data_IF_420610939810
#
_entry.id   IF_420610939810
#
_cell.length_a   1.000
_cell.length_b   1.000
_cell.length_c   1.000
_cell.angle_alpha   90.00
_cell.angle_beta   90.00
_cell.angle_gamma   90.00
#
_symmetry.space_group_name_H-M   'P 1'
#
loop_
_entity.id
_entity.type
_entity.pdbx_description
1 polymer ?
#
# COMPACT_ATOMS: atom_id res chain seq x y z
N UNK A 1 -3.88 8.70 -10.15
CA UNK A 1 -3.06 7.19 -10.06
C UNK A 1 -1.33 7.87 -10.75
N UNK A 2 -0.27 7.18 -9.84
CA UNK A 2 0.73 7.86 -10.09
C UNK A 2 1.61 7.16 -11.50
N UNK A 3 0.43 6.33 -11.91
CA UNK A 3 0.95 5.83 -13.22
C UNK A 3 0.26 6.44 -14.55
N UNK A 4 0.03 7.47 -14.01
CA UNK A 4 -1.19 7.92 -14.99
C UNK A 4 -0.93 7.93 -16.76
N UNK A 5 0.70 7.72 -16.96
CA UNK A 5 0.91 7.70 -18.45
C UNK A 5 1.84 5.97 -18.92
N UNK A 6 2.25 5.21 -18.09
CA UNK A 6 2.52 3.97 -18.19
C UNK A 6 1.77 3.34 -18.78
N UNK A 7 3.16 2.53 -20.05
CA UNK A 7 2.73 1.58 -20.70
C UNK A 7 3.24 0.40 -20.39
N UNK A 8 2.43 -0.84 -20.98
CA UNK A 8 2.73 -2.04 -20.29
C UNK A 8 2.36 -3.30 -21.68
N UNK A 9 3.04 -4.30 -21.40
CA UNK A 9 2.72 -5.24 -22.50
C UNK A 9 2.65 -6.60 -21.77
N UNK A 10 1.63 -7.30 -22.57
CA UNK A 10 1.27 -8.56 -21.49
C UNK A 10 2.42 -9.75 -22.66
N UNK A 11 2.84 -10.54 -21.64
CA UNK A 11 3.81 -11.88 -22.00
C UNK A 11 3.57 -12.82 -21.93
N UNK A 12 3.13 -13.58 -23.01
CA UNK A 12 2.44 -14.92 -22.99
C UNK A 12 3.13 -15.96 -23.61
N UNK A 13 3.46 -16.95 -23.09
CA UNK A 13 4.09 -18.16 -24.22
C UNK A 13 5.32 -17.87 -24.85
N UNK A 14 5.97 -16.67 -24.18
CA UNK A 14 7.34 -15.69 -24.96
C UNK A 14 7.14 -15.12 -25.71
N UNK A 15 6.03 -15.12 -26.36
CA UNK A 15 5.25 -13.84 -27.57
C UNK A 15 4.96 -12.74 -26.20
N UNK A 16 5.64 -11.64 -27.33
CA UNK A 16 5.21 -10.06 -26.41
C UNK A 16 3.83 -9.34 -27.03
N UNK A 17 2.94 -8.93 -27.00
CA UNK A 17 1.77 -7.66 -27.59
C UNK A 17 2.11 -6.21 -27.27
N UNK A 18 1.69 -5.55 -28.67
CA UNK A 18 2.11 -4.30 -28.15
C UNK A 18 1.50 -3.50 -27.19
N UNK A 19 1.97 -2.41 -27.17
CA UNK A 19 2.23 -1.32 -25.55
C UNK A 19 1.02 -0.91 -25.78
N UNK A 20 0.59 -0.70 -24.80
CA UNK A 20 -0.99 -0.27 -23.83
C UNK A 20 -0.65 0.56 -22.85
N UNK A 21 -1.67 1.40 -22.75
CA UNK A 21 -1.79 2.57 -21.22
C UNK A 21 -2.13 1.66 -20.23
N UNK A 22 -1.60 1.43 -19.33
CA UNK A 22 -2.05 0.82 -18.31
C UNK A 22 -3.37 2.03 -17.22
N UNK A 23 -4.51 1.80 -16.96
CA UNK A 23 -5.02 2.24 -16.27
C UNK A 23 -5.43 1.77 -14.64
N UNK A 24 -5.36 1.09 -14.58
CA UNK A 24 -5.20 -0.17 -13.47
C UNK A 24 -4.11 -0.89 -13.07
N UNK A 25 -3.97 -1.19 -12.11
CA UNK A 25 -3.15 -2.75 -11.47
C UNK A 25 -1.58 -2.10 -11.60
N UNK A 26 -0.91 -2.88 -11.32
CA UNK A 26 0.20 -2.78 -11.32
C UNK A 26 1.44 -3.92 -11.89
N UNK A 27 2.48 -4.35 -12.73
CA UNK A 27 3.03 -4.60 -13.51
C UNK A 27 3.81 -5.66 -12.10
N UNK A 28 3.37 -6.96 -12.29
CA UNK A 28 4.38 -8.06 -11.43
C UNK A 28 5.75 -7.90 -11.58
N UNK A 29 6.58 -8.04 -10.58
CA UNK A 29 8.15 -7.78 -11.31
C UNK A 29 8.70 -6.04 -11.40
N UNK A 30 7.38 -5.61 -11.31
CA UNK A 30 7.80 -4.11 -11.62
C UNK A 30 8.49 -3.57 -10.34
N UNK A 31 9.69 -3.31 -9.97
CA UNK A 31 10.68 -2.97 -8.81
C UNK A 31 9.64 -1.22 -8.19
N UNK A 32 9.68 -0.59 -8.76
CA UNK A 32 8.75 0.60 -8.49
C UNK A 32 7.43 0.10 -7.97
N UNK A 33 6.62 -0.66 -8.55
CA UNK A 33 4.95 -0.63 -7.82
C UNK A 33 5.01 -1.52 -6.89
N UNK A 34 5.86 -1.63 -5.60
CA UNK A 34 5.48 -2.01 -3.99
C UNK A 34 5.67 -0.35 -3.64
N UNK A 35 6.30 0.69 -4.06
CA UNK A 35 6.57 1.89 -3.08
C UNK A 35 5.26 2.67 -4.08
N UNK A 36 5.24 2.65 -4.87
CA UNK A 36 4.00 3.62 -5.44
C UNK A 36 2.24 2.90 -4.69
N UNK A 37 2.21 1.73 -4.55
CA UNK A 37 1.23 0.96 -3.72
C UNK A 37 1.60 1.65 -2.51
N UNK A 38 2.19 1.51 -1.38
CA UNK A 38 2.57 2.19 -0.37
C UNK A 38 2.55 3.54 -0.21
N UNK A 39 2.56 4.37 -1.27
CA UNK A 39 2.61 5.98 -1.31
C UNK A 39 1.01 6.27 -1.26
N UNK A 40 0.33 5.54 -2.22
CA UNK A 40 -1.19 5.60 -2.28
C UNK A 40 -1.92 5.13 -1.04
N UNK A 41 -1.74 4.14 0.00
CA UNK A 41 -2.22 3.49 1.15
C UNK A 41 -2.29 4.58 2.45
N UNK A 42 -0.71 5.25 1.90
CA UNK A 42 -0.34 6.37 3.02
C UNK A 42 -1.28 7.56 3.85
N UNK A 43 -2.14 7.91 2.95
CA UNK A 43 -2.99 9.22 2.61
C UNK A 43 -4.39 9.02 3.55
N UNK A 44 -4.29 7.47 3.27
CA UNK A 44 -5.22 6.84 4.07
C UNK A 44 -5.17 6.24 5.43
N UNK A 45 -3.78 5.70 5.43
CA UNK A 45 -3.34 5.68 7.13
C UNK A 45 -3.70 6.80 7.97
N UNK A 46 -2.86 7.76 7.11
CA UNK A 46 -2.60 8.97 7.85
C UNK A 46 -3.60 9.85 8.65
N UNK A 47 -5.27 9.73 7.40
CA UNK A 47 -6.45 9.72 7.83
C UNK A 47 -6.85 8.96 9.48
N UNK A 48 -6.37 7.39 9.06
CA UNK A 48 -7.08 6.99 9.99
C UNK A 48 -6.13 6.93 11.22
N UNK A 49 -5.32 7.39 11.25
CA UNK A 49 -4.27 7.69 12.94
C UNK A 49 -4.30 8.93 13.63
N UNK A 50 -4.90 10.09 12.22
CA UNK A 50 -5.48 11.11 12.87
C UNK A 50 -6.75 11.57 13.66
N UNK A 51 -7.89 10.55 12.99
CA UNK A 51 -8.99 10.23 13.64
C UNK A 51 -8.98 10.13 15.00
N UNK A 52 -9.71 11.24 15.72
CA UNK A 52 -9.75 11.07 17.30
C UNK A 52 -10.97 9.70 17.25
N UNK A 53 -11.85 9.38 16.66
CA UNK A 53 -12.89 8.68 16.68
C UNK A 53 -12.64 7.42 16.75
N UNK A 54 -11.75 6.65 16.15
CA UNK A 54 -11.21 5.75 15.66
C UNK A 54 -10.17 5.27 16.74
N UNK A 55 -10.56 4.30 17.69
CA UNK A 55 -9.97 4.15 18.61
C UNK A 55 -8.63 2.56 18.37
N UNK A 56 -7.54 2.31 18.44
CA UNK A 56 -6.79 1.44 18.60
C UNK A 56 -6.39 0.57 19.42
N UNK A 57 -5.66 -0.75 19.20
CA UNK A 57 -5.48 -1.69 20.34
C UNK A 57 -4.65 -1.41 20.97
N UNK A 58 -4.32 -1.60 22.26
CA UNK A 58 -3.07 -1.36 23.46
C UNK A 58 -2.52 -2.63 23.77
N UNK A 59 -0.87 -2.09 22.83
CA UNK A 59 -0.32 -2.92 22.83
C UNK A 59 1.05 -3.07 24.07
N UNK A 60 1.38 -4.18 24.49
CA UNK A 60 2.51 -3.87 25.26
C UNK A 60 3.91 -3.23 24.20
N UNK A 61 4.53 -2.27 25.66
CA UNK A 61 6.05 -1.86 24.58
C UNK A 61 6.13 -0.03 24.94
N UNK A 62 4.84 0.74 25.79
CA UNK A 62 5.23 1.95 25.99
C UNK A 62 6.54 1.46 27.34
N UNK A 63 7.47 2.85 27.47
CA UNK A 63 8.24 3.00 28.62
C UNK A 63 7.11 2.92 30.20
N UNK A 64 7.87 1.89 31.14
CA UNK A 64 8.12 1.92 32.14
C UNK A 64 6.59 1.18 32.36
N UNK A 65 6.27 0.12 31.41
CA UNK A 65 4.82 -0.53 31.78
C UNK A 65 3.57 0.04 30.84
N UNK A 66 3.81 1.25 30.53
CA UNK A 66 2.71 1.53 29.42
C UNK A 66 2.17 1.17 28.50
N UNK A 67 1.04 0.78 27.71
CA UNK A 67 0.53 0.35 26.50
C UNK A 67 0.83 1.66 24.94
N UNK A 68 1.03 1.30 23.94
CA UNK A 68 1.12 1.51 23.20
C UNK A 68 -0.21 1.94 22.23
N UNK A 69 -0.85 2.46 21.68
CA UNK A 69 -1.89 2.74 21.11
C UNK A 69 -1.86 2.36 19.64
N UNK A 70 -1.81 1.28 18.71
CA UNK A 70 -2.05 1.19 17.24
C UNK A 70 -3.46 0.90 16.73
N UNK A 71 -3.62 1.85 15.50
CA UNK A 71 -4.67 1.94 15.20
C UNK A 71 -4.97 1.06 13.82
N UNK A 72 -3.34 1.00 13.34
CA UNK A 72 -2.98 0.29 11.92
C UNK A 72 -2.11 0.11 11.85
N UNK A 73 -1.70 -1.19 11.49
CA UNK A 73 -0.64 -2.13 10.65
C UNK A 73 -0.49 -2.23 9.40
N UNK A 74 -0.22 -1.44 8.22
CA UNK A 74 -0.26 -2.15 6.90
C UNK A 74 1.20 -2.65 6.43
N UNK A 75 0.93 -3.58 5.53
CA UNK A 75 2.44 -4.65 4.78
C UNK A 75 1.57 -4.91 3.75
N UNK A 76 1.68 -3.80 2.39
CA UNK A 76 0.88 -4.30 1.31
C UNK A 76 -0.48 -3.96 0.97
N UNK A 77 -0.54 -5.03 0.08
CA UNK A 77 -2.12 -5.48 0.58
C UNK A 77 -2.70 -5.65 2.26
N UNK A 78 -1.80 -6.56 2.82
CA UNK A 78 -2.31 -7.20 4.24
C UNK A 78 -2.29 -5.57 4.92
N UNK A 79 -4.09 -5.68 5.82
CA UNK A 79 -3.67 -4.90 6.95
C UNK A 79 -4.34 -5.11 8.09
N UNK A 80 -3.29 -5.04 9.08
CA UNK A 80 -3.51 -5.59 10.46
C UNK A 80 -4.35 -4.75 12.06
N UNK A 81 -4.83 -4.54 12.50
CA UNK A 81 -5.22 -3.91 13.78
C UNK A 81 -4.17 -4.00 14.77
#
# INVERSE_FOLDING_TARGET
MLFKYAQTCIKTNGFVSKYFNISRSCRQGCPIAPLVYILQAEPVACAIRGDSEIQGIKLPGGKDGEYIETKLCMFADDTQL
#
